data_IF_896478265086
#
_entry.id   IF_896478265086
#
_cell.length_a   1.000
_cell.length_b   1.000
_cell.length_c   1.000
_cell.angle_alpha   90.00
_cell.angle_beta   90.00
_cell.angle_gamma   90.00
#
_symmetry.space_group_name_H-M   'P 1'
#
loop_
_entity.id
_entity.type
_entity.pdbx_description
1 polymer ?
#
# COMPACT_ATOMS: atom_id res chain seq x y z
N UNK A 1 0.91 -7.80 1.55
CA UNK A 1 -0.14 -8.46 0.66
C UNK A 1 -1.58 -7.93 1.38
N UNK A 2 -2.64 -7.45 1.15
CA UNK A 2 -3.82 -6.78 1.41
C UNK A 2 -4.83 -8.26 1.20
N UNK A 3 -5.07 -8.47 2.16
CA UNK A 3 -6.01 -9.63 2.76
C UNK A 3 -7.74 -9.24 2.37
N UNK A 4 -8.83 -9.98 2.48
CA UNK A 4 -9.79 -10.01 1.84
C UNK A 4 -10.42 -8.18 3.13
N UNK A 5 -10.20 -8.87 3.96
CA UNK A 5 -11.02 -8.02 5.22
C UNK A 5 -10.14 -6.39 4.63
N UNK A 6 -9.01 -6.07 4.31
CA UNK A 6 -8.18 -4.81 4.35
C UNK A 6 -9.46 -3.75 2.61
N UNK A 7 -9.00 -5.20 1.45
CA UNK A 7 -9.78 -4.30 0.64
C UNK A 7 -11.11 -4.29 0.81
N UNK A 8 -12.07 -5.25 1.56
CA UNK A 8 -13.53 -4.67 2.06
C UNK A 8 -13.77 -3.27 2.39
N UNK A 9 -12.07 -3.15 3.62
CA UNK A 9 -11.94 -1.77 4.39
C UNK A 9 -12.36 -0.55 3.07
N UNK A 10 -11.15 -0.69 1.42
CA UNK A 10 -10.84 0.21 0.48
C UNK A 10 -12.45 0.57 -0.07
N UNK A 11 -12.85 -0.52 -0.18
CA UNK A 11 -13.93 -0.24 -1.02
C UNK A 11 -15.29 0.68 -0.33
N UNK A 12 -15.38 0.27 0.83
CA UNK A 12 -16.20 1.58 1.86
C UNK A 12 -15.43 2.74 2.07
N UNK A 13 -14.07 2.84 2.31
CA UNK A 13 -13.44 4.27 2.05
C UNK A 13 -13.41 5.26 0.50
N UNK A 14 -13.62 4.01 -0.30
CA UNK A 14 -13.75 4.34 -1.76
C UNK A 14 -15.50 4.85 -2.26
N UNK A 15 -16.21 3.99 -1.12
CA UNK A 15 -17.96 4.70 -1.62
C UNK A 15 -18.37 5.95 -1.04
N UNK A 16 -17.40 6.25 -0.04
CA UNK A 16 -17.33 7.75 0.70
C UNK A 16 -16.33 8.41 -0.12
N UNK A 17 -16.16 8.45 -1.13
CA UNK A 17 -15.25 9.31 -1.59
C UNK A 17 -13.90 9.60 -1.02
N UNK A 18 -13.40 8.96 -0.33
CA UNK A 18 -12.05 8.87 0.32
C UNK A 18 -10.74 8.63 -1.12
N UNK A 19 -10.00 9.08 -0.73
CA UNK A 19 -8.73 8.86 -2.09
C UNK A 19 -8.07 7.67 -1.61
N UNK A 20 -7.64 7.09 -1.74
CA UNK A 20 -6.70 5.98 -1.81
C UNK A 20 -5.29 6.04 -2.78
N UNK A 21 -4.31 6.41 -2.14
CA UNK A 21 -2.68 6.40 -2.89
C UNK A 21 -2.00 5.37 -2.80
N UNK A 22 -1.33 4.03 -2.99
CA UNK A 22 -0.38 3.12 -2.47
C UNK A 22 0.49 3.09 -3.29
N UNK A 23 1.49 3.55 -2.67
CA UNK A 23 2.93 2.84 -2.91
C UNK A 23 3.39 1.64 -2.16
N UNK A 24 3.56 0.58 -3.54
CA UNK A 24 3.86 -0.77 -3.30
C UNK A 24 5.04 -1.42 -4.24
N UNK A 25 5.18 -2.52 -3.94
CA UNK A 25 6.13 -3.92 -4.88
C UNK A 25 5.15 -3.49 -5.83
N UNK A 26 5.28 -3.82 -6.85
CA UNK A 26 4.35 -4.47 -7.75
C UNK A 26 5.03 -5.61 -9.09
N UNK A 27 5.12 -6.84 -8.75
CA UNK A 27 5.88 -8.13 -9.12
C UNK A 27 5.14 -8.97 -9.60
N UNK A 28 5.59 -10.16 -9.70
CA UNK A 28 4.09 -11.62 -10.79
C UNK A 28 3.60 -11.48 -9.47
N UNK A 29 3.72 -11.67 -8.23
CA UNK A 29 3.23 -12.28 -6.90
C UNK A 29 1.92 -11.05 -6.58
N UNK A 30 2.07 -9.97 -6.80
CA UNK A 30 1.48 -8.64 -6.45
C UNK A 30 -0.10 -8.40 -7.38
N UNK A 31 0.92 -8.72 -8.79
CA UNK A 31 0.49 -8.31 -10.26
C UNK A 31 -1.70 -8.56 -9.86
N UNK A 32 -2.22 -9.38 -9.58
CA UNK A 32 -3.14 -9.69 -9.99
C UNK A 32 -4.03 -8.88 -8.49
N UNK A 33 -3.84 -8.91 -7.61
CA UNK A 33 -4.67 -7.47 -6.42
C UNK A 33 -4.49 -6.43 -6.82
N UNK A 34 -3.08 -6.08 -7.70
CA UNK A 34 -2.99 -4.51 -8.04
C UNK A 34 -4.10 -4.46 -9.04
N UNK A 35 -4.26 -5.27 -9.99
CA UNK A 35 -4.89 -5.02 -11.43
C UNK A 35 -6.54 -5.02 -10.84
N UNK A 36 -6.71 -6.03 -9.65
CA UNK A 36 -8.00 -6.38 -9.16
C UNK A 36 -8.25 -4.61 -8.68
N UNK A 37 -7.50 -4.24 -7.81
CA UNK A 37 -8.04 -3.05 -6.96
C UNK A 37 -8.37 -2.26 -8.11
N UNK A 38 -7.41 -1.45 -9.61
CA UNK A 38 -7.02 -0.66 -9.85
C UNK A 38 -8.70 -0.93 -10.70
N UNK A 39 -9.55 -2.61 -11.01
CA UNK A 39 -10.44 -2.63 -11.83
C UNK A 39 -10.94 -1.63 -11.18
N UNK A 40 -11.17 -1.53 -10.11
CA UNK A 40 -12.54 -1.19 -9.15
C UNK A 40 -12.75 0.24 -9.67
N UNK A 41 -11.88 1.01 -9.97
CA UNK A 41 -12.35 2.48 -10.21
C UNK A 41 -13.06 2.59 -11.25
N UNK A 42 -12.86 1.69 -11.98
CA UNK A 42 -14.16 1.49 -13.14
C UNK A 42 -15.96 1.19 -12.49
N UNK A 43 -15.82 0.50 -11.66
CA UNK A 43 -16.99 0.11 -11.09
C UNK A 43 -17.81 1.02 -10.43
N UNK A 44 -16.37 2.04 -9.73
CA UNK A 44 -16.80 3.34 -8.87
C UNK A 44 -17.38 4.29 -9.61
N UNK A 45 -16.83 4.68 -10.90
CA UNK A 45 -17.09 5.74 -11.90
C UNK A 45 -16.30 6.50 -11.49
N UNK A 46 -14.60 6.52 -10.60
CA UNK A 46 -13.88 7.46 -10.55
C UNK A 46 -12.26 7.25 -9.72
N UNK A 47 -11.22 7.50 -10.01
CA UNK A 47 -9.97 7.38 -9.43
C UNK A 47 -9.76 7.27 -8.03
N UNK A 48 -10.80 6.18 -7.50
CA UNK A 48 -10.54 6.07 -5.81
C UNK A 48 -9.30 5.66 -5.87
N UNK A 49 -8.79 4.16 -6.52
CA UNK A 49 -7.23 3.87 -5.91
C UNK A 49 -6.22 4.03 -6.68
N UNK A 50 -5.03 4.58 -6.50
CA UNK A 50 -3.94 4.60 -7.64
C UNK A 50 -3.29 4.05 -7.09
N UNK A 51 -1.71 3.64 -7.36
CA UNK A 51 -1.07 2.33 -7.38
C UNK A 51 -0.26 2.96 -8.11
N UNK A 52 1.33 2.84 -7.33
CA UNK A 52 2.40 3.44 -7.80
C UNK A 52 3.78 2.04 -7.78
N UNK A 53 4.50 2.00 -8.07
CA UNK A 53 5.14 0.64 -8.06
C UNK A 53 6.47 1.11 -7.46
N UNK A 54 6.86 0.98 -6.31
CA UNK A 54 7.93 1.50 -5.40
C UNK A 54 8.72 0.25 -4.33
N UNK A 55 9.72 0.03 -4.56
CA UNK A 55 10.22 -1.19 -3.12
C UNK A 55 10.29 0.40 -2.07
N UNK A 56 10.03 -0.36 -0.68
CA UNK A 56 10.16 0.62 0.42
C UNK A 56 10.09 -0.81 1.98
N UNK A 57 11.14 -0.45 2.20
CA UNK A 57 10.89 -0.87 3.96
C UNK A 57 9.95 -0.83 4.66
N UNK A 58 9.30 0.08 4.47
CA UNK A 58 8.17 0.56 5.63
C UNK A 58 6.94 0.35 5.18
N UNK A 59 5.96 -0.27 6.20
CA UNK A 59 4.77 -0.46 6.21
C UNK A 59 4.13 -0.06 6.89
N UNK A 60 3.19 1.23 5.89
CA UNK A 60 2.67 2.06 6.60
C UNK A 60 0.64 2.76 6.22
N UNK A 61 0.34 3.15 7.01
CA UNK A 61 -1.16 3.56 6.67
C UNK A 61 -0.98 5.27 7.07
N UNK A 62 -0.82 5.92 5.81
CA UNK A 62 -1.36 7.22 6.84
C UNK A 62 -2.45 7.55 6.38
N UNK A 63 -3.19 8.37 7.45
CA UNK A 63 -4.49 8.52 7.54
C UNK A 63 -4.67 9.91 7.78
N UNK A 64 -5.32 10.65 6.78
CA UNK A 64 -5.44 12.40 6.75
C UNK A 64 -3.87 13.08 7.10
N UNK A 65 -4.01 14.15 7.80
CA UNK A 65 -2.71 14.38 8.42
C UNK A 65 -2.88 14.46 10.06
N UNK A 66 -3.48 13.24 10.73
CA UNK A 66 -3.83 12.97 11.66
C UNK A 66 -3.14 12.02 12.22
N UNK A 67 -3.07 10.50 11.32
CA UNK A 67 -2.92 9.18 12.07
C UNK A 67 -1.58 8.90 11.25
N UNK A 68 -0.83 7.80 11.51
CA UNK A 68 0.29 7.32 11.11
C UNK A 68 -0.18 5.78 11.90
N UNK A 69 -0.02 4.84 11.13
CA UNK A 69 -0.27 3.55 11.46
C UNK A 69 0.83 2.44 11.00
N UNK A 70 2.20 2.01 11.66
CA UNK A 70 3.04 1.37 11.09
C UNK A 70 2.98 0.26 11.32
N UNK A 71 3.43 -0.50 10.04
CA UNK A 71 3.27 -2.18 10.90
C UNK A 71 4.88 -2.77 10.24
N UNK A 72 5.01 -3.77 11.59
CA UNK A 72 6.44 -4.72 11.60
C UNK A 72 6.14 -6.38 10.87
N UNK A 73 6.89 -6.86 10.49
CA UNK A 73 6.56 -8.06 11.05
C UNK A 73 7.86 -8.93 11.34
N UNK A 74 7.71 -9.41 12.71
CA UNK A 74 8.85 -10.45 13.27
C UNK A 74 8.47 -11.75 12.84
N UNK A 75 9.51 -12.53 12.01
CA UNK A 75 9.12 -13.64 11.74
C UNK A 75 10.18 -14.51 12.44
N UNK A 76 9.87 -16.07 13.03
CA UNK A 76 10.82 -16.73 13.47
C UNK A 76 12.26 -17.15 12.73
N UNK A 77 12.34 -16.70 11.69
CA UNK A 77 13.60 -16.80 10.85
C UNK A 77 14.79 -15.83 11.27
N UNK A 78 14.30 -14.57 11.82
CA UNK A 78 15.03 -13.81 12.09
C UNK A 78 15.11 -13.36 13.48
N UNK A 79 14.04 -14.33 14.50
CA UNK A 79 14.12 -14.19 15.68
C UNK A 79 14.13 -15.36 16.26
N UNK A 80 15.02 -15.68 16.65
CA UNK A 80 14.72 -17.59 17.26
C UNK A 80 13.72 -18.09 18.44
N UNK A 81 13.87 -16.58 19.01
CA UNK A 81 13.16 -16.65 20.55
C UNK A 81 11.30 -16.34 20.03
N UNK A 82 11.02 -16.05 18.88
CA UNK A 82 9.64 -16.23 18.05
C UNK A 82 9.44 -17.84 17.98
N UNK A 83 8.03 -18.18 18.53
CA UNK A 83 7.26 -19.12 17.88
C UNK A 83 6.75 -19.08 16.71
N UNK A 84 6.12 -18.34 16.68
CA UNK A 84 5.47 -17.56 15.48
C UNK A 84 5.87 -16.42 14.51
N UNK A 85 4.77 -16.02 13.66
CA UNK A 85 4.93 -14.42 13.18
C UNK A 85 4.26 -13.73 14.09
N UNK A 86 4.80 -12.63 14.05
CA UNK A 86 4.55 -11.32 14.77
C UNK A 86 4.28 -10.03 14.32
N UNK A 87 3.20 -9.87 14.48
CA UNK A 87 2.85 -8.54 13.57
C UNK A 87 2.87 -7.21 14.68
N UNK A 88 3.65 -6.46 14.73
CA UNK A 88 3.49 -5.32 15.61
C UNK A 88 2.93 -4.04 14.96
N UNK A 89 1.98 -3.18 15.20
CA UNK A 89 1.17 -2.16 14.93
C UNK A 89 1.65 -1.33 15.86
N UNK A 90 1.94 0.04 15.46
CA UNK A 90 2.42 1.38 16.37
C UNK A 90 1.97 2.80 15.64
N UNK A 91 1.02 3.02 16.46
CA UNK A 91 0.39 4.39 15.87
C UNK A 91 0.94 5.48 16.37
N UNK A 92 0.97 6.51 15.22
CA UNK A 92 1.41 7.75 15.99
C UNK A 92 0.61 9.28 15.57
N UNK A 93 0.31 9.67 16.48
CA UNK A 93 -0.86 10.68 16.40
C UNK A 93 0.06 12.32 16.73
N UNK A 94 1.29 12.08 16.47
CA UNK A 94 2.61 13.38 16.40
C UNK A 94 2.64 14.30 15.00
N UNK A 95 1.93 15.41 15.12
CA UNK A 95 1.75 15.89 13.80
C UNK A 95 2.81 16.17 12.94
N UNK A 96 4.02 16.62 13.79
CA UNK A 96 5.39 16.29 13.00
C UNK A 96 6.02 15.37 12.30
N UNK A 97 6.05 14.41 13.36
CA UNK A 97 6.48 13.01 12.45
C UNK A 97 5.20 13.00 11.33
N UNK A 98 3.41 13.03 10.87
CA UNK A 98 2.85 12.40 10.31
C UNK A 98 3.10 13.58 9.18
N UNK A 99 3.44 14.65 9.41
CA UNK A 99 3.75 15.72 8.56
C UNK A 99 5.38 15.06 7.64
N UNK A 100 6.26 14.96 8.09
CA UNK A 100 6.96 14.08 7.63
C UNK A 100 7.29 13.37 6.88
N UNK A 101 6.38 11.81 7.23
CA UNK A 101 5.71 10.85 7.15
C UNK A 101 5.23 10.97 5.22
N UNK A 102 4.73 12.17 5.28
CA UNK A 102 3.90 12.21 3.88
C UNK A 102 4.60 12.79 2.95
N UNK A 103 5.67 13.68 3.58
CA UNK A 103 6.88 14.26 2.78
C UNK A 103 7.36 13.25 1.93
N UNK A 104 7.72 12.26 2.86
CA UNK A 104 8.53 11.12 2.60
C UNK A 104 7.56 10.38 1.27
N UNK A 105 6.43 10.07 1.80
CA UNK A 105 5.68 9.60 0.93
C UNK A 105 5.43 10.41 -0.75
N UNK A 106 5.02 11.60 -0.67
CA UNK A 106 4.84 12.26 -1.54
C UNK A 106 6.09 12.56 -2.38
N UNK A 107 7.35 12.36 -2.28
CA UNK A 107 8.76 12.17 -2.56
C UNK A 107 8.85 11.22 -3.14
N UNK A 108 8.36 9.86 -2.81
CA UNK A 108 8.74 8.46 -3.41
C UNK A 108 7.57 8.14 -4.39
N UNK A 109 6.44 9.08 -4.04
CA UNK A 109 5.22 8.82 -5.19
C UNK A 109 5.51 9.73 -6.28
N UNK A 110 6.28 10.86 -6.27
CA UNK A 110 6.53 11.46 -7.31
C UNK A 110 7.67 10.91 -8.32
N UNK A 111 8.30 9.97 -7.95
CA UNK A 111 9.71 9.68 -8.48
C UNK A 111 9.29 7.92 -9.07
N UNK A 112 7.61 7.33 -8.34
CA UNK A 112 7.58 6.23 -8.58
C UNK A 112 7.42 6.17 -10.26
N UNK A 113 7.13 4.83 -10.52
CA UNK A 113 6.23 4.09 -11.85
C UNK A 113 4.55 4.24 -11.25
N UNK A 114 3.84 4.46 -12.43
CA UNK A 114 2.81 4.09 -12.31
C UNK A 114 2.49 2.52 -12.53
N UNK A 115 1.58 1.76 -11.69
CA UNK A 115 1.23 0.71 -11.24
C UNK A 115 0.75 -0.28 -12.81
N UNK A 116 -0.07 0.57 -13.37
CA UNK A 116 -0.37 -0.09 -15.00
C UNK A 116 0.84 0.02 -16.08
N UNK A 117 1.76 0.85 -16.01
CA UNK A 117 2.98 0.75 -16.94
C UNK A 117 3.81 -0.37 -16.38
N UNK A 118 4.01 -0.32 -15.31
CA UNK A 118 4.81 -1.78 -14.10
C UNK A 118 3.82 -3.17 -14.83
N UNK A 119 2.58 -3.41 -14.71
CA UNK A 119 1.89 -4.25 -14.96
C UNK A 119 2.21 -4.84 -16.59
N UNK A 120 2.07 -3.61 -17.56
CA UNK A 120 2.44 -3.95 -18.89
C UNK A 120 3.60 -4.55 -19.14
N UNK A 121 4.64 -4.07 -18.14
CA UNK A 121 6.23 -4.38 -18.92
C UNK A 121 6.27 -5.44 -17.97
N UNK A 122 5.48 -6.24 -17.22
CA UNK A 122 5.74 -7.43 -16.54
C UNK A 122 5.08 -8.46 -17.74
N UNK A 123 3.58 -8.04 -18.06
CA UNK A 123 3.18 -9.49 -19.28
C UNK A 123 4.18 -9.19 -20.30
N UNK A 124 4.75 -8.03 -20.61
CA UNK A 124 5.96 -8.27 -21.71
C UNK A 124 6.88 -9.42 -21.60
N UNK A 125 7.68 -9.37 -20.36
CA UNK A 125 8.39 -10.57 -19.88
C UNK A 125 7.99 -11.76 -19.77
N UNK A 126 7.05 -12.06 -19.98
CA UNK A 126 6.05 -13.63 -19.67
C UNK A 126 6.21 -14.13 -21.03
N UNK A 127 5.77 -13.50 -22.02
CA UNK A 127 5.55 -14.04 -23.37
C UNK A 127 7.06 -14.00 -23.91
#
# INVERSE_FOLDING_TARGET
MLHDRELAILEILAKKKVAVKILTRVDMISQEKVSQLLEKNTYLGWDAFQIKHCEHPLRAFLIDDRQAILKETLSPQQHKELPQIVYLYYTLEDHEWISWLQKVFWQLWNQSVDAESRLKALKEIHH
#
